data_IF_696638414661
#
_entry.id   IF_696638414661
#
_cell.length_a   1.000
_cell.length_b   1.000
_cell.length_c   1.000
_cell.angle_alpha   90.00
_cell.angle_beta   90.00
_cell.angle_gamma   90.00
#
_symmetry.space_group_name_H-M   'P 1'
#
loop_
_entity.id
_entity.type
_entity.pdbx_description
1 polymer ?
#
# COMPACT_ATOMS: atom_id res chain seq x y z
N UNK A 1 -2.72 -2.31 -13.56
CA UNK A 1 -3.02 -2.91 -12.32
C UNK A 1 -3.55 -1.38 -11.33
N UNK A 2 -3.79 -1.89 -10.07
CA UNK A 2 -4.54 -0.85 -9.27
C UNK A 2 -3.57 -0.28 -8.59
N UNK A 3 -3.63 1.12 -8.21
CA UNK A 3 -2.54 2.00 -7.39
C UNK A 3 -2.80 1.53 -5.93
N UNK A 4 -3.42 0.86 -5.36
CA UNK A 4 -3.45 0.70 -4.31
C UNK A 4 -2.96 -0.46 -4.32
N UNK A 5 -3.26 -1.73 -4.91
CA UNK A 5 -2.44 -3.16 -4.76
C UNK A 5 -0.51 -2.78 -4.89
N UNK A 6 -0.45 -1.44 -5.91
CA UNK A 6 1.25 -1.17 -5.99
C UNK A 6 1.67 -1.12 -4.43
N UNK A 7 1.19 0.08 -3.91
CA UNK A 7 1.07 0.40 -2.66
C UNK A 7 1.43 -0.40 -1.78
N UNK A 8 0.21 -1.57 -1.66
CA UNK A 8 0.07 -2.44 -0.40
C UNK A 8 1.29 -3.84 -0.74
N UNK A 9 1.59 -3.69 -2.04
CA UNK A 9 2.42 -4.80 -1.96
C UNK A 9 4.12 -4.26 -1.21
N UNK A 10 4.53 -3.25 -1.72
CA UNK A 10 5.52 -2.54 -1.22
C UNK A 10 5.37 -2.60 0.55
N UNK A 11 4.30 -1.75 1.04
CA UNK A 11 4.68 -1.84 2.84
C UNK A 11 4.31 -3.03 3.23
N UNK A 12 3.42 -4.19 2.17
CA UNK A 12 3.58 -5.45 3.12
C UNK A 12 4.62 -6.21 3.59
N UNK A 13 5.44 -6.12 2.54
CA UNK A 13 6.84 -6.67 3.01
C UNK A 13 7.36 -5.84 4.19
N UNK A 14 7.84 -4.62 4.25
CA UNK A 14 7.81 -3.84 5.00
C UNK A 14 7.31 -4.05 6.58
N UNK A 15 6.01 -4.05 6.43
CA UNK A 15 5.26 -4.20 7.70
C UNK A 15 5.67 -5.87 8.65
N UNK A 16 6.05 -6.82 7.21
CA UNK A 16 6.11 -8.22 7.41
C UNK A 16 7.54 -8.56 7.98
N UNK A 17 8.69 -7.32 7.68
CA UNK A 17 9.98 -7.25 8.08
C UNK A 17 9.80 -6.54 9.32
N UNK A 18 9.53 -5.61 9.82
CA UNK A 18 9.36 -4.89 11.06
C UNK A 18 8.54 -5.55 11.91
N UNK A 19 7.47 -6.30 11.57
CA UNK A 19 6.51 -7.13 12.61
C UNK A 19 6.24 -8.37 12.18
N UNK A 20 7.00 -9.76 12.34
CA UNK A 20 7.30 -10.85 11.92
C UNK A 20 5.85 -11.27 12.13
N UNK A 21 4.91 -11.11 13.30
CA UNK A 21 3.71 -11.42 13.84
C UNK A 21 2.91 -10.75 13.38
N UNK A 22 2.60 -9.73 12.77
CA UNK A 22 1.47 -8.92 12.14
C UNK A 22 0.67 -10.06 11.45
N UNK A 23 -0.64 -10.05 11.56
CA UNK A 23 -1.53 -10.59 11.02
C UNK A 23 -1.94 -9.60 9.62
N UNK A 24 -2.12 -10.83 8.29
CA UNK A 24 -2.30 -10.26 6.86
C UNK A 24 -3.79 -9.29 6.97
N UNK A 25 -4.72 -9.77 8.08
CA UNK A 25 -6.06 -8.61 8.29
C UNK A 25 -5.68 -7.60 9.23
N UNK A 26 -4.51 -7.63 9.57
CA UNK A 26 -3.60 -6.07 10.67
C UNK A 26 -3.29 -4.94 9.48
N UNK A 27 -2.74 -6.24 8.61
CA UNK A 27 -1.94 -5.58 7.63
C UNK A 27 -2.96 -4.48 6.71
N UNK A 28 -4.02 -5.24 5.99
CA UNK A 28 -5.17 -4.92 5.22
C UNK A 28 -5.65 -3.51 5.80
N UNK A 29 -6.03 -3.69 7.30
CA UNK A 29 -6.51 -2.53 7.99
C UNK A 29 -5.44 -1.51 8.29
N UNK A 30 -4.48 -1.69 8.50
CA UNK A 30 -3.17 -0.21 8.48
C UNK A 30 -3.12 0.28 7.17
N UNK A 31 -2.43 -1.00 6.28
CA UNK A 31 -2.38 0.08 4.82
C UNK A 31 -3.66 0.51 4.19
N UNK A 32 -4.80 0.04 4.18
CA UNK A 32 -6.12 1.08 3.84
C UNK A 32 -6.72 1.89 4.60
N UNK A 33 -5.94 1.92 5.82
CA UNK A 33 -6.27 3.20 6.93
C UNK A 33 -5.51 4.34 6.33
N UNK A 34 -3.79 4.01 5.79
CA UNK A 34 -2.66 4.77 6.10
C UNK A 34 -2.85 5.08 4.42
N UNK A 35 -3.65 4.62 3.12
CA UNK A 35 -3.48 4.69 2.03
C UNK A 35 -4.94 5.76 1.92
N UNK A 36 -5.92 5.90 3.17
CA UNK A 36 -6.87 6.50 3.05
C UNK A 36 -6.38 7.93 4.15
N UNK A 37 -5.65 8.08 4.91
CA UNK A 37 -4.82 9.39 5.39
C UNK A 37 -3.87 9.87 4.52
N UNK A 38 -3.12 8.95 3.28
CA UNK A 38 -2.22 9.43 2.12
C UNK A 38 -2.98 11.16 1.73
N UNK A 39 -1.50 11.44 1.71
CA UNK A 39 -1.66 12.61 0.46
C UNK A 39 -2.25 12.40 -0.96
N UNK A 40 -2.70 13.37 -1.32
CA UNK A 40 -3.16 13.20 -2.90
C UNK A 40 -1.79 12.83 -3.68
N UNK A 41 -1.36 13.73 -3.52
CA UNK A 41 0.33 14.00 -4.39
C UNK A 41 0.74 12.04 -3.78
N UNK A 42 0.73 11.66 -3.23
CA UNK A 42 1.41 9.94 -2.99
C UNK A 42 0.24 9.27 -3.65
N UNK A 43 -1.14 9.41 -3.32
CA UNK A 43 -1.69 8.32 -4.64
C UNK A 43 -1.69 8.85 -5.98
N UNK A 44 -1.80 10.06 -6.51
CA UNK A 44 -1.57 10.42 -7.62
C UNK A 44 -0.14 9.69 -8.04
N UNK A 45 0.68 9.91 -7.57
CA UNK A 45 1.79 9.67 -8.27
C UNK A 45 2.50 7.66 -7.96
N UNK A 46 1.65 6.91 -7.31
CA UNK A 46 0.49 5.15 -7.32
C UNK A 46 -0.05 4.95 -8.53
N UNK A 47 -1.11 6.10 -8.46
CA UNK A 47 -2.15 5.92 -9.97
C UNK A 47 -1.21 6.24 -11.01
N UNK A 48 -0.59 6.89 -11.42
CA UNK A 48 0.28 7.20 -12.35
C UNK A 48 1.48 6.12 -12.74
N UNK A 49 2.00 5.41 -11.40
CA UNK A 49 2.78 4.29 -12.09
C UNK A 49 1.74 3.03 -12.31
N UNK A 50 0.98 3.09 -11.58
CA UNK A 50 -0.06 1.74 -12.04
C UNK A 50 -1.04 1.77 -13.26
N UNK A 51 -0.80 3.24 -13.73
CA UNK A 51 -1.48 2.95 -15.12
C UNK A 51 -0.46 2.94 -16.22
N UNK A 52 1.32 3.26 -16.17
CA UNK A 52 2.05 2.61 -16.78
C UNK A 52 2.37 1.95 -16.93
N UNK A 53 2.11 0.54 -15.88
CA UNK A 53 2.25 -0.72 -15.41
C UNK A 53 1.02 -1.69 -16.50
N UNK A 54 0.16 -0.63 -16.64
CA UNK A 54 -1.20 -0.93 -17.75
C UNK A 54 -1.31 -1.50 -18.49
#
# INVERSE_FOLDING_TARGET
PNAYILYRKDRHRMLKASQPGISNNDISRVLGRAWNQESAEVRLKYKLRADEIS
#
